data_IF_968514973866
#
_entry.id   IF_968514973866
#
_cell.length_a   1.000
_cell.length_b   1.000
_cell.length_c   1.000
_cell.angle_alpha   90.00
_cell.angle_beta   90.00
_cell.angle_gamma   90.00
#
_symmetry.space_group_name_H-M   'P 1'
#
loop_
_entity.id
_entity.type
_entity.pdbx_description
1 polymer ?
#
# COMPACT_ATOMS: atom_id res chain seq x y z
N UNK A 1 -21.89 -22.07 7.82
CA UNK A 1 -22.70 -22.94 6.78
C UNK A 1 -21.66 -22.80 5.64
N UNK A 2 -21.73 -23.62 5.03
CA UNK A 2 -20.80 -24.09 4.00
C UNK A 2 -21.00 -23.16 2.59
N UNK A 3 -20.09 -22.66 2.30
CA UNK A 3 -19.80 -21.77 1.23
C UNK A 3 -19.93 -22.53 -0.07
N UNK A 4 -21.45 -22.00 -1.26
CA UNK A 4 -22.23 -22.32 -2.10
C UNK A 4 -21.46 -22.19 -3.50
N UNK A 5 -20.66 -23.10 -4.42
CA UNK A 5 -19.97 -23.08 -5.58
C UNK A 5 -20.28 -21.97 -6.11
N UNK A 6 -19.21 -21.41 -6.56
CA UNK A 6 -19.40 -20.13 -7.30
C UNK A 6 -18.65 -20.58 -9.05
N UNK A 7 -19.28 -20.55 -9.96
CA UNK A 7 -18.80 -21.03 -11.15
C UNK A 7 -17.83 -19.98 -12.04
N UNK A 8 -18.25 -18.90 -11.67
CA UNK A 8 -17.70 -17.91 -12.39
C UNK A 8 -15.89 -17.45 -11.77
N UNK A 9 -15.68 -17.81 -10.30
CA UNK A 9 -14.85 -18.21 -9.34
C UNK A 9 -13.82 -19.18 -10.00
N UNK A 10 -14.81 -20.71 -10.32
CA UNK A 10 -14.01 -21.66 -10.62
C UNK A 10 -13.79 -21.57 -12.08
N UNK A 11 -14.22 -21.46 -13.06
CA UNK A 11 -13.83 -20.75 -14.41
C UNK A 11 -13.16 -20.34 -14.28
N UNK A 12 -12.44 -19.07 -13.97
CA UNK A 12 -11.90 -18.01 -13.84
C UNK A 12 -10.34 -18.72 -13.16
N UNK A 13 -10.36 -20.02 -12.25
CA UNK A 13 -9.40 -20.62 -11.19
C UNK A 13 -9.00 -22.25 -12.32
N UNK A 14 -9.71 -22.47 -13.50
CA UNK A 14 -9.19 -23.46 -14.11
C UNK A 14 -9.90 -24.94 -13.50
N UNK A 15 -11.04 -25.16 -12.15
CA UNK A 15 -11.46 -25.93 -11.97
C UNK A 15 -12.86 -26.26 -12.01
N UNK A 16 -13.34 -27.26 -12.11
CA UNK A 16 -14.89 -27.32 -12.49
C UNK A 16 -15.93 -27.82 -11.51
N UNK A 17 -16.72 -27.99 -11.77
CA UNK A 17 -17.89 -28.42 -10.71
C UNK A 17 -17.91 -29.68 -10.03
N UNK A 18 -17.57 -30.61 -11.28
CA UNK A 18 -17.09 -31.99 -11.06
C UNK A 18 -15.61 -32.10 -10.27
N UNK A 19 -14.89 -31.33 -10.54
CA UNK A 19 -13.31 -31.48 -9.83
C UNK A 19 -13.23 -31.06 -7.72
N UNK A 20 -14.84 -29.85 -7.95
CA UNK A 20 -15.15 -29.82 -5.97
C UNK A 20 -16.05 -30.78 -5.97
N UNK A 21 -17.22 -31.38 -6.93
CA UNK A 21 -18.11 -32.41 -6.15
C UNK A 21 -16.84 -33.89 -5.75
N UNK A 22 -15.79 -33.43 -7.24
CA UNK A 22 -14.73 -34.80 -6.49
C UNK A 22 -14.03 -34.89 -4.81
N UNK A 23 -13.82 -34.17 -4.35
CA UNK A 23 -13.03 -33.32 -3.22
C UNK A 23 -13.95 -33.82 -1.98
N UNK A 24 -13.83 -34.83 -1.15
CA UNK A 24 -14.23 -35.48 -0.12
C UNK A 24 -13.62 -34.30 1.36
N UNK A 25 -14.32 -33.84 1.53
CA UNK A 25 -13.69 -32.98 2.66
C UNK A 25 -14.22 -33.38 3.97
N UNK A 26 -13.72 -34.38 4.53
CA UNK A 26 -14.19 -34.69 6.08
C UNK A 26 -14.40 -33.10 6.56
N UNK A 27 -14.81 -33.07 8.04
CA UNK A 27 -15.15 -32.09 9.39
C UNK A 27 -13.43 -32.73 9.84
N UNK A 28 -13.19 -31.65 10.30
CA UNK A 28 -11.83 -31.92 11.30
C UNK A 28 -12.21 -31.93 12.35
N UNK A 29 -11.44 -32.69 12.87
CA UNK A 29 -11.86 -33.13 14.62
C UNK A 29 -11.32 -32.54 15.36
N UNK A 30 -11.89 -32.01 16.59
CA UNK A 30 -10.88 -31.47 17.71
C UNK A 30 -8.94 -31.93 17.80
N UNK A 31 -9.21 -33.28 18.16
CA UNK A 31 -7.63 -33.40 18.00
C UNK A 31 -6.80 -33.47 16.92
N UNK A 32 -7.64 -33.16 15.74
CA UNK A 32 -6.35 -33.16 14.27
C UNK A 32 -6.42 -31.23 14.57
N UNK A 33 -7.25 -30.57 15.11
CA UNK A 33 -7.31 -29.32 15.00
C UNK A 33 -6.05 -28.92 16.12
N UNK A 34 -6.17 -29.72 17.04
CA UNK A 34 -5.54 -29.51 18.51
C UNK A 34 -3.86 -29.93 17.56
N UNK A 35 -3.45 -30.96 16.44
CA UNK A 35 -2.44 -30.66 15.91
C UNK A 35 -1.57 -29.54 14.99
N UNK A 36 -2.29 -28.68 14.74
CA UNK A 36 -2.11 -27.29 13.64
C UNK A 36 -0.87 -26.91 14.33
N UNK A 37 0.32 -26.62 13.51
CA UNK A 37 1.23 -26.12 14.10
C UNK A 37 0.77 -23.96 13.79
N UNK A 38 1.44 -23.62 14.05
CA UNK A 38 1.64 -21.75 13.27
C UNK A 38 2.50 -22.23 12.25
N UNK A 39 2.21 -21.70 11.33
CA UNK A 39 3.13 -21.11 9.58
C UNK A 39 5.11 -20.93 10.33
N UNK A 40 4.75 -20.39 11.20
CA UNK A 40 6.31 -19.77 11.65
C UNK A 40 7.26 -20.88 12.03
N UNK A 41 5.94 -21.43 12.56
CA UNK A 41 6.96 -23.01 12.92
C UNK A 41 6.89 -24.02 11.79
N UNK A 42 5.73 -24.45 11.32
CA UNK A 42 5.36 -25.36 9.90
C UNK A 42 6.76 -24.77 9.04
N UNK A 43 5.92 -23.75 8.70
CA UNK A 43 7.07 -23.13 7.43
C UNK A 43 8.20 -22.02 7.19
N UNK A 44 9.33 -22.03 8.40
CA UNK A 44 9.88 -20.57 8.92
C UNK A 44 10.16 -19.90 7.77
N UNK A 45 10.96 -20.73 6.66
CA UNK A 45 11.69 -20.09 5.39
C UNK A 45 10.47 -18.84 4.35
N UNK A 46 9.26 -20.03 4.58
CA UNK A 46 8.45 -19.15 3.67
C UNK A 46 7.19 -17.77 4.58
N UNK A 47 7.31 -18.20 6.26
CA UNK A 47 6.67 -17.25 6.75
C UNK A 47 8.08 -15.89 6.91
N UNK A 48 9.28 -16.20 6.68
CA UNK A 48 10.22 -15.47 6.95
C UNK A 48 9.98 -14.50 5.21
N UNK A 49 10.28 -15.65 4.11
CA UNK A 49 10.17 -14.35 3.20
C UNK A 49 8.66 -13.65 2.92
N UNK A 50 7.74 -13.99 3.33
CA UNK A 50 6.41 -13.62 3.64
C UNK A 50 6.37 -11.77 4.41
N UNK A 51 7.13 -12.09 5.40
CA UNK A 51 7.68 -10.91 6.21
C UNK A 51 8.12 -10.12 5.72
N UNK A 52 9.31 -10.30 4.87
CA UNK A 52 10.49 -9.11 4.22
C UNK A 52 10.02 -8.80 3.19
N UNK A 53 8.84 -9.37 2.27
CA UNK A 53 7.78 -8.90 1.24
C UNK A 53 6.97 -7.84 2.01
N UNK A 54 6.77 -8.29 2.64
CA UNK A 54 5.77 -7.44 3.25
C UNK A 54 6.41 -6.05 3.83
N UNK A 55 8.03 -5.77 4.25
CA UNK A 55 8.35 -4.84 4.57
C UNK A 55 7.91 -3.52 3.32
N UNK A 56 7.19 -3.19 3.04
CA UNK A 56 6.93 -2.00 2.26
C UNK A 56 7.78 -0.74 3.07
N UNK A 57 8.86 -0.63 2.31
CA UNK A 57 10.05 -0.04 2.16
C UNK A 57 10.26 1.52 3.16
N UNK A 58 10.87 1.89 3.71
CA UNK A 58 10.47 3.12 4.73
C UNK A 58 9.44 3.90 4.31
N UNK A 59 8.39 4.10 5.42
CA UNK A 59 7.19 4.72 4.59
C UNK A 59 7.36 6.23 5.23
N UNK A 60 8.11 6.73 3.86
CA UNK A 60 8.57 8.22 3.90
C UNK A 60 7.27 9.08 4.69
N UNK A 61 7.29 9.54 5.52
CA UNK A 61 6.34 9.90 6.62
C UNK A 61 6.11 10.84 6.00
N UNK A 62 4.65 11.33 5.39
CA UNK A 62 4.07 12.05 5.17
C UNK A 62 3.70 12.92 6.36
N UNK A 63 3.56 14.44 6.43
CA UNK A 63 3.28 14.98 7.95
C UNK A 63 2.23 16.22 6.96
N UNK A 64 1.29 15.41 7.73
CA UNK A 64 -0.67 16.09 7.22
C UNK A 64 -0.41 17.69 7.79
N UNK A 65 -0.86 18.49 7.09
CA UNK A 65 -1.09 19.98 6.85
C UNK A 65 -2.23 20.56 7.13
N UNK A 66 -2.55 21.54 7.54
CA UNK A 66 -3.72 22.14 6.80
C UNK A 66 -2.94 23.51 5.66
N UNK A 67 -3.33 23.55 4.62
CA UNK A 67 -2.70 24.34 3.62
C UNK A 67 -4.34 25.14 2.58
N UNK A 68 -4.25 25.84 2.70
CA UNK A 68 -5.69 26.94 1.23
C UNK A 68 -5.49 26.64 0.77
N UNK A 69 -6.08 26.37 -0.79
CA UNK A 69 -5.96 26.30 -2.03
C UNK A 69 -6.97 26.80 -2.72
N UNK A 70 -6.93 27.75 -3.71
CA UNK A 70 -7.83 28.24 -4.52
C UNK A 70 -8.56 27.54 -4.77
N UNK A 71 -10.18 27.35 -5.19
CA UNK A 71 -11.68 26.70 -5.78
C UNK A 71 -10.89 25.98 -6.95
N UNK A 72 -11.21 27.18 -7.81
CA UNK A 72 -10.97 26.69 -8.85
C UNK A 72 -9.70 25.59 -9.18
N UNK A 73 -8.54 25.75 -8.36
CA UNK A 73 -7.46 25.19 -8.37
C UNK A 73 -7.81 23.58 -7.92
N UNK A 74 -8.02 23.55 -7.05
CA UNK A 74 -8.43 22.43 -6.28
C UNK A 74 -9.45 21.60 -7.11
N UNK A 75 -10.28 22.14 -8.02
CA UNK A 75 -11.13 21.71 -9.06
C UNK A 75 -10.40 20.50 -9.84
N UNK A 76 -9.52 21.61 -10.75
CA UNK A 76 -8.87 21.08 -11.38
C UNK A 76 -7.62 20.25 -11.37
N UNK A 77 -7.12 19.87 -10.08
CA UNK A 77 -6.72 18.85 -9.21
C UNK A 77 -7.38 17.87 -9.43
N UNK A 78 -8.24 17.78 -8.62
CA UNK A 78 -9.64 16.23 -8.27
C UNK A 78 -9.94 16.06 -9.89
N UNK A 79 -10.52 16.75 -10.34
CA UNK A 79 -10.50 16.29 -12.24
C UNK A 79 -9.01 15.39 -12.94
N UNK A 80 -8.31 16.12 -12.58
CA UNK A 80 -7.37 15.06 -13.18
C UNK A 80 -6.74 13.74 -12.45
N UNK A 81 -8.03 12.84 -11.96
CA UNK A 81 -7.96 11.47 -11.43
C UNK A 81 -7.35 11.13 -10.30
N UNK A 82 -7.33 9.91 -9.66
CA UNK A 82 -6.70 9.32 -8.44
C UNK A 82 -5.17 9.94 -9.00
N UNK A 83 -4.87 10.00 -7.57
CA UNK A 83 -3.36 10.23 -7.24
C UNK A 83 -2.88 12.12 -7.46
N UNK A 84 -4.00 12.78 -7.51
CA UNK A 84 -3.41 14.28 -8.03
C UNK A 84 -2.79 14.56 -6.19
N UNK A 85 -3.26 14.63 -5.28
CA UNK A 85 -2.01 14.43 -3.83
C UNK A 85 -1.05 14.15 -4.23
N UNK A 86 -0.56 13.03 -4.76
CA UNK A 86 0.86 12.97 -4.92
C UNK A 86 1.54 13.65 -6.00
N UNK A 87 0.69 13.72 -6.88
CA UNK A 87 1.15 15.10 -8.18
C UNK A 87 1.40 16.56 -7.85
N UNK A 88 0.46 16.59 -6.63
CA UNK A 88 0.39 18.11 -5.73
C UNK A 88 2.04 17.68 -4.97
N UNK A 89 2.25 16.94 -4.42
CA UNK A 89 3.43 17.20 -3.47
C UNK A 89 4.92 17.01 -4.32
N UNK A 90 4.66 16.23 -5.57
CA UNK A 90 6.12 16.32 -6.70
C UNK A 90 6.10 17.66 -7.37
N UNK A 91 5.23 17.88 -7.49
CA UNK A 91 5.34 19.91 -8.02
C UNK A 91 5.98 20.50 -7.24
N UNK A 92 5.93 20.58 -6.09
CA UNK A 92 6.08 21.36 -4.69
C UNK A 92 7.70 21.04 -4.79
N UNK A 93 7.56 19.54 -4.23
CA UNK A 93 9.71 18.93 -4.48
C UNK A 93 10.11 19.63 -5.54
N UNK A 94 9.20 19.74 -6.86
CA UNK A 94 10.47 19.66 -7.95
C UNK A 94 10.97 21.44 -7.45
N UNK A 95 9.91 22.13 -6.85
CA UNK A 95 9.66 23.88 -7.03
C UNK A 95 10.69 23.76 -6.12
N UNK A 96 10.70 23.18 -4.85
CA UNK A 96 11.61 23.41 -3.66
C UNK A 96 13.47 23.07 -4.86
N UNK A 97 13.51 22.29 -5.13
CA UNK A 97 14.55 21.35 -5.68
C UNK A 97 15.51 22.52 -6.90
N UNK A 98 14.42 22.62 -7.74
CA UNK A 98 15.02 23.77 -9.15
C UNK A 98 15.24 25.65 -8.51
N UNK A 99 14.07 25.60 -7.38
CA UNK A 99 14.06 26.87 -6.57
C UNK A 99 15.44 27.21 -5.67
N UNK A 100 16.58 25.91 -5.11
CA UNK A 100 17.40 26.13 -4.78
C UNK A 100 18.41 26.83 -5.50
N UNK A 101 18.61 27.32 -6.14
CA UNK A 101 19.51 28.37 -7.27
C UNK A 101 19.08 30.01 -6.82
N UNK A 102 18.17 30.26 -6.31
CA UNK A 102 17.45 31.71 -6.35
C UNK A 102 17.74 32.22 -4.77
N UNK A 103 19.27 32.62 -4.80
CA UNK A 103 20.16 33.08 -3.27
C UNK A 103 19.52 34.20 -2.79
N UNK A 104 18.43 34.14 -2.25
CA UNK A 104 17.44 35.03 -1.56
C UNK A 104 18.15 34.44 -0.02
N UNK A 105 19.03 33.38 0.87
CA UNK A 105 19.26 33.12 1.47
C UNK A 105 20.84 34.20 2.31
N UNK A 106 21.82 34.42 1.23
CA UNK A 106 22.74 35.14 1.36
C UNK A 106 22.72 36.27 1.99
N UNK A 107 21.32 37.07 1.92
CA UNK A 107 21.09 38.48 2.89
C UNK A 107 20.80 38.88 3.68
N UNK A 108 20.81 38.03 4.83
CA UNK A 108 20.66 38.07 6.07
C UNK A 108 21.48 37.68 7.73
N UNK A 109 22.88 37.13 6.76
CA UNK A 109 23.90 36.81 7.71
C UNK A 109 25.17 37.82 7.47
N UNK A 110 25.08 39.15 6.39
CA UNK A 110 25.69 40.11 5.92
C UNK A 110 25.48 41.09 7.03
N UNK A 111 24.62 41.70 7.72
CA UNK A 111 23.99 42.52 8.31
C UNK A 111 24.14 42.63 9.69
N UNK A 112 24.95 41.46 10.30
CA UNK A 112 25.34 41.79 11.91
C UNK A 112 26.98 41.31 12.10
N UNK A 113 27.56 41.07 11.26
CA UNK A 113 29.08 41.15 11.28
C UNK A 113 29.36 43.14 11.01
N UNK A 114 29.50 43.97 11.70
CA UNK A 114 30.00 45.18 11.35
C UNK A 114 29.62 46.01 12.81
#
# INVERSE_FOLDING_TARGET
MAKPFDPAHAAANGYTRDDWDAVDSPELTEEELAEFKPMREALPDLHAALRAARQRGPARTKTPVSIRLDDDLLAKLRASGPGWQSRVNDAVRRMIEDGGDTGEGDRVQRATRS
#
